data_IF_722495018921
#
_entry.id   IF_722495018921
#
_cell.length_a   1.000
_cell.length_b   1.000
_cell.length_c   1.000
_cell.angle_alpha   90.00
_cell.angle_beta   90.00
_cell.angle_gamma   90.00
#
_symmetry.space_group_name_H-M   'P 1'
#
loop_
_entity.id
_entity.type
_entity.pdbx_description
1 polymer ?
#
# COMPACT_ATOMS: atom_id res chain seq x y z
N UNK A 1 -1.64 5.22 -10.42
CA UNK A 1 -1.22 4.80 -9.02
C UNK A 1 0.17 5.92 -8.27
N UNK A 2 0.96 5.19 -8.61
CA UNK A 2 2.16 5.80 -8.37
C UNK A 2 2.08 8.04 -7.97
N UNK A 3 1.22 8.32 -8.89
CA UNK A 3 0.88 9.63 -8.33
C UNK A 3 0.46 10.26 -7.17
N UNK A 4 -0.50 9.32 -7.00
CA UNK A 4 -1.32 9.31 -5.74
C UNK A 4 -0.39 8.97 -4.14
N UNK A 5 0.59 8.16 -4.55
CA UNK A 5 1.44 7.98 -3.63
C UNK A 5 2.56 9.33 -3.56
N UNK A 6 2.97 9.66 -4.30
CA UNK A 6 3.74 11.11 -4.68
C UNK A 6 2.88 11.93 -3.98
N UNK A 7 1.94 11.93 -4.51
CA UNK A 7 0.80 13.37 -3.32
C UNK A 7 0.99 12.93 -1.97
N UNK A 8 0.35 12.27 -1.84
CA UNK A 8 0.19 11.82 -0.05
C UNK A 8 1.65 11.70 0.85
N UNK A 9 2.87 11.83 -0.22
CA UNK A 9 3.66 11.54 0.49
C UNK A 9 4.43 12.84 0.38
N UNK A 10 4.27 14.09 -0.01
CA UNK A 10 4.49 15.32 -0.40
C UNK A 10 5.96 15.05 -1.73
N UNK A 11 5.62 14.18 -2.44
CA UNK A 11 7.21 13.91 -3.33
C UNK A 11 6.54 14.90 -4.42
N UNK A 12 7.62 15.90 -4.87
CA UNK A 12 7.56 16.48 -5.71
C UNK A 12 8.69 16.07 -6.92
N UNK A 13 9.76 15.46 -6.85
CA UNK A 13 11.10 15.07 -7.61
C UNK A 13 10.52 13.42 -8.13
N UNK A 14 11.33 13.34 -9.35
CA UNK A 14 11.05 11.83 -9.86
C UNK A 14 12.35 10.96 -9.40
N UNK A 15 13.21 11.38 -8.49
CA UNK A 15 14.37 10.55 -8.11
C UNK A 15 14.01 8.94 -7.40
N UNK A 16 12.55 9.41 -6.59
CA UNK A 16 12.32 8.01 -5.94
C UNK A 16 11.02 7.08 -6.87
N UNK A 17 11.25 7.50 -7.91
CA UNK A 17 9.92 6.92 -8.29
C UNK A 17 9.82 5.67 -8.80
N UNK A 18 11.44 4.82 -9.06
CA UNK A 18 11.88 3.65 -9.24
C UNK A 18 11.54 2.96 -7.45
N UNK A 19 12.08 3.60 -6.59
CA UNK A 19 11.94 3.00 -5.00
C UNK A 19 10.54 2.85 -5.34
N UNK A 20 9.74 3.46 -4.98
CA UNK A 20 8.03 3.57 -4.75
C UNK A 20 7.58 2.60 -5.42
N UNK A 21 7.73 2.63 -6.88
CA UNK A 21 7.00 1.65 -7.68
C UNK A 21 7.73 -0.05 -7.04
N UNK A 22 8.99 0.02 -6.37
CA UNK A 22 9.46 -1.48 -6.15
C UNK A 22 8.27 -1.71 -4.21
N UNK A 23 7.80 -0.70 -3.91
CA UNK A 23 7.34 -0.82 -2.66
C UNK A 23 5.88 -0.88 -3.25
N UNK A 24 5.40 -0.39 -4.35
CA UNK A 24 3.76 -0.89 -4.29
C UNK A 24 4.00 -2.26 -4.61
N UNK A 25 5.24 -2.57 -5.34
CA UNK A 25 4.51 -4.25 -5.51
C UNK A 25 4.57 -4.84 -4.41
N UNK A 26 5.70 -4.39 -3.36
CA UNK A 26 5.54 -5.17 -2.00
C UNK A 26 4.67 -4.84 -1.30
N UNK A 27 3.83 -3.78 -1.55
CA UNK A 27 2.64 -4.01 -0.93
C UNK A 27 1.50 -5.01 -1.45
N UNK A 28 1.47 -5.26 -2.47
CA UNK A 28 0.42 -5.99 -3.25
C UNK A 28 0.90 -7.46 -2.65
N UNK A 29 2.18 -7.97 -2.44
CA UNK A 29 2.32 -9.06 -1.73
C UNK A 29 1.68 -8.96 -0.80
N UNK A 30 2.07 -8.32 0.10
CA UNK A 30 2.16 -8.13 1.43
C UNK A 30 0.40 -7.93 1.81
N UNK A 31 -0.30 -7.56 0.96
CA UNK A 31 -1.86 -7.55 1.10
C UNK A 31 -2.44 -8.56 0.58
N UNK A 32 -1.42 -9.88 0.26
CA UNK A 32 -2.21 -11.11 -0.27
C UNK A 32 -3.28 -10.99 -1.36
N UNK A 33 -2.38 -9.74 -2.90
CA UNK A 33 -3.09 -9.16 -3.49
C UNK A 33 -2.51 -9.94 -4.98
N UNK A 34 -2.55 -10.90 -4.94
CA UNK A 34 -1.68 -12.07 -6.05
C UNK A 34 -2.16 -11.92 -7.34
N UNK A 35 -3.37 -11.76 -7.66
CA UNK A 35 -3.75 -11.58 -8.94
C UNK A 35 -3.51 -9.92 -10.04
N UNK A 36 -3.66 -8.88 -8.68
CA UNK A 36 -2.93 -7.82 -9.23
C UNK A 36 -1.82 -7.65 -9.78
N UNK A 37 -1.66 -6.90 -11.43
CA UNK A 37 -1.14 -6.46 -12.52
C UNK A 37 -0.42 -5.48 -12.07
N UNK A 38 0.67 -5.58 -11.39
CA UNK A 38 1.17 -3.96 -10.96
C UNK A 38 1.77 -3.30 -12.59
N UNK A 39 1.66 -3.88 -13.45
CA UNK A 39 2.08 -2.91 -14.47
C UNK A 39 0.59 -2.30 -14.99
N UNK A 40 -0.43 -3.06 -14.73
CA UNK A 40 -1.90 -2.69 -15.32
C UNK A 40 -2.26 -1.41 -13.63
N UNK A 41 -2.16 -1.30 -12.52
CA UNK A 41 -2.32 -1.18 -11.67
C UNK A 41 -2.96 0.21 -11.59
N UNK A 42 -3.13 1.32 -12.71
CA UNK A 42 -4.08 2.08 -12.44
C UNK A 42 -4.76 1.71 -13.26
N UNK A 43 -5.39 0.79 -14.14
CA UNK A 43 -6.62 0.00 -14.69
C UNK A 43 -7.33 -0.79 -14.40
N UNK A 44 -6.63 -1.67 -13.17
CA UNK A 44 -7.01 -2.82 -12.48
C UNK A 44 -7.52 -2.98 -11.12
N UNK A 45 -6.81 -1.74 -9.99
CA UNK A 45 -6.88 -1.36 -8.94
C UNK A 45 -7.89 0.16 -8.88
N UNK A 46 -9.39 -0.22 -8.72
CA UNK A 46 -9.61 1.08 -8.51
C UNK A 46 -10.51 1.28 -7.27
N UNK A 47 -10.25 0.18 -6.20
CA UNK A 47 -10.93 0.10 -4.93
C UNK A 47 -9.85 1.26 -3.80
N UNK A 48 -10.56 2.30 -3.80
CA UNK A 48 -9.93 2.90 -2.40
C UNK A 48 -9.29 2.44 -1.40
N UNK A 49 -9.67 1.45 -1.01
CA UNK A 49 -9.08 0.89 0.04
C UNK A 49 -8.32 0.58 0.08
N UNK A 50 -7.70 -0.44 -1.21
CA UNK A 50 -6.93 -1.14 -1.60
C UNK A 50 -6.17 0.32 -1.83
N UNK A 51 -6.02 0.99 -2.43
CA UNK A 51 -5.03 1.99 -2.73
C UNK A 51 -5.07 3.01 -1.48
N UNK A 52 -5.50 3.11 -0.90
CA UNK A 52 -5.34 3.62 0.54
C UNK A 52 -4.06 2.39 1.54
N UNK A 53 -4.43 1.32 1.35
CA UNK A 53 -3.35 0.55 1.84
C UNK A 53 -2.03 0.51 1.30
N UNK A 54 -1.62 0.81 0.32
CA UNK A 54 -1.16 0.49 -0.69
C UNK A 54 -0.20 2.14 -0.46
N UNK A 55 -0.80 3.25 -0.46
CA UNK A 55 -0.26 4.43 -0.26
C UNK A 55 0.49 4.18 1.50
N UNK A 56 -0.35 3.51 2.40
CA UNK A 56 0.09 3.72 3.85
C UNK A 56 1.23 2.98 3.71
N UNK A 57 1.23 1.67 3.22
CA UNK A 57 2.65 1.04 3.16
C UNK A 57 3.45 1.62 2.46
N UNK A 58 3.90 2.03 1.59
CA UNK A 58 4.70 2.89 0.90
C UNK A 58 5.25 4.22 1.33
N UNK A 59 4.08 4.69 2.58
CA UNK A 59 4.81 5.78 3.38
C UNK A 59 5.55 4.91 4.56
N UNK A 60 5.20 4.19 5.24
CA UNK A 60 5.34 3.39 6.38
C UNK A 60 7.24 2.93 5.71
N UNK A 61 7.47 2.71 5.15
CA UNK A 61 8.74 1.85 3.88
C UNK A 61 9.56 2.96 3.72
N UNK A 62 9.00 4.16 3.38
CA UNK A 62 9.57 5.55 2.60
C UNK A 62 10.46 6.19 3.55
N UNK A 63 9.37 6.32 4.79
CA UNK A 63 9.85 7.16 6.02
C UNK A 63 11.07 6.55 6.57
N UNK A 64 11.40 5.03 6.94
CA UNK A 64 12.23 4.25 7.36
C UNK A 64 13.25 5.01 6.54
N UNK A 65 13.33 4.75 5.38
CA UNK A 65 14.88 4.94 4.57
C UNK A 65 15.23 6.35 4.14
N UNK A 66 13.96 7.50 4.19
CA UNK A 66 14.73 8.31 3.93
C UNK A 66 14.03 9.74 4.87
N UNK A 67 13.26 9.24 5.76
CA UNK A 67 12.52 10.80 6.70
C UNK A 67 12.17 10.19 7.79
N UNK A 68 11.21 10.55 8.68
CA UNK A 68 11.21 10.45 10.00
C UNK A 68 10.67 8.90 10.63
N UNK A 69 11.45 7.94 11.66
CA UNK A 69 10.86 6.92 12.42
C UNK A 69 9.60 7.17 13.01
N UNK A 70 9.24 8.34 13.43
CA UNK A 70 7.86 8.36 14.39
C UNK A 70 6.77 8.47 13.55
N UNK A 71 7.35 8.84 12.04
CA UNK A 71 6.07 8.96 11.14
C UNK A 71 6.09 7.68 10.40
N UNK A 72 7.09 6.99 9.98
CA UNK A 72 6.89 5.36 9.65
C UNK A 72 6.15 4.68 10.45
N UNK A 73 6.23 5.00 11.99
CA UNK A 73 5.68 4.01 13.17
C UNK A 73 3.95 4.35 12.77
N UNK A 74 3.71 5.81 13.02
CA UNK A 74 2.08 6.00 12.54
C UNK A 74 1.68 5.58 11.25
N UNK A 75 1.99 6.17 10.48
CA UNK A 75 2.04 5.08 9.01
C UNK A 75 2.07 3.52 8.66
N UNK A 76 2.76 2.63 10.09
CA UNK A 76 2.48 1.41 10.00
C UNK A 76 1.22 1.01 11.12
N UNK A 77 0.97 1.92 11.87
CA UNK A 77 -0.35 1.38 12.87
C UNK A 77 -1.19 1.34 11.73
N UNK A 78 -1.51 2.60 11.25
CA UNK A 78 -2.85 2.73 10.07
C UNK A 78 -2.39 1.66 9.15
N UNK A 79 -1.22 1.32 8.23
CA UNK A 79 -1.49 -0.05 8.03
C UNK A 79 -1.95 -1.22 8.42
N UNK A 80 -1.32 -1.31 9.70
CA UNK A 80 -1.98 -2.45 10.21
C UNK A 80 -3.54 -2.75 10.75
N UNK A 81 -4.02 -1.57 10.58
CA UNK A 81 -5.56 -1.28 10.97
C UNK A 81 -6.56 -1.99 9.75
N UNK A 82 -5.83 -1.35 8.31
CA UNK A 82 -6.38 -1.17 6.92
C UNK A 82 -6.29 -2.59 6.61
N UNK A 83 -5.20 -3.27 6.95
CA UNK A 83 -4.67 -4.73 5.82
C UNK A 83 -5.75 -5.64 7.25
N UNK A 84 -5.74 -5.13 8.19
CA UNK A 84 -6.82 -6.20 9.14
C UNK A 84 -8.46 -5.90 8.71
N UNK A 85 -8.51 -4.93 8.04
CA UNK A 85 -10.41 -4.44 7.66
C UNK A 85 -10.11 -5.15 6.21
N UNK A 86 -9.78 -5.28 5.35
CA UNK A 86 -9.36 -5.59 4.14
C UNK A 86 -9.11 -7.31 4.38
N UNK A 87 -8.37 -8.34 5.29
CA UNK A 87 -8.80 -9.16 5.17
C UNK A 87 -10.00 -10.05 5.92
N UNK A 88 -10.41 -8.67 7.04
CA UNK A 88 -12.32 -8.93 7.43
C UNK A 88 -13.37 -9.15 6.23
N UNK A 89 -12.94 -7.84 5.55
CA UNK A 89 -13.72 -8.53 4.06
C UNK A 89 -13.74 -9.28 2.78
N UNK A 90 -15.31 -9.49 2.58
CA UNK A 90 -15.06 -10.67 2.13
C UNK A 90 -15.03 -10.64 0.95
N UNK A 91 -14.04 -11.17 -0.43
CA UNK A 91 -13.63 -10.70 -1.55
C UNK A 91 -12.75 -10.46 -1.86
N UNK A 92 -11.59 -9.78 -1.06
CA UNK A 92 -10.66 -9.65 -0.85
C UNK A 92 -9.25 -10.56 -0.99
N UNK A 93 -9.93 -11.36 -0.07
CA UNK A 93 -8.47 -12.39 0.40
C UNK A 93 -9.79 -14.09 0.33
N UNK A 94 -8.59 -14.74 0.91
CA UNK A 94 -9.55 -16.17 1.39
C UNK A 94 -9.33 -16.57 2.74
N UNK A 95 -9.18 -14.99 3.50
CA UNK A 95 -9.26 -15.05 5.29
C UNK A 95 -10.72 -15.33 5.29
N UNK A 96 -11.62 -15.36 4.74
CA UNK A 96 -13.11 -15.41 4.81
C UNK A 96 -13.29 -16.95 5.33
N UNK A 97 -12.66 -17.59 5.07
CA UNK A 97 -12.63 -18.86 5.36
C UNK A 97 -12.42 -19.37 6.70
N UNK A 98 -11.23 -18.50 7.19
CA UNK A 98 -10.68 -18.83 8.95
C UNK A 98 -11.90 -17.85 9.56
N UNK A 99 -12.76 -17.22 9.05
CA UNK A 99 -13.94 -16.52 10.05
C UNK A 99 -14.45 -17.26 10.36
N UNK A 100 -14.77 -17.37 11.67
CA UNK A 100 -16.08 -17.94 12.22
C UNK A 100 -17.05 -17.87 12.33
#
# INVERSE_FOLDING_TARGET
MLDKIKLALLITTNDFDSELIDLMYAAFIDLNIGDIDPEKTESSTTDPAIIRAVITYCGYQFEILHGSLERSAAFKKSYDEQKAQLSNASGYTDFSMVTP
#
